data_IF_168592382791
#
_entry.id   IF_168592382791
#
_cell.length_a   1.000
_cell.length_b   1.000
_cell.length_c   1.000
_cell.angle_alpha   90.00
_cell.angle_beta   90.00
_cell.angle_gamma   90.00
#
_symmetry.space_group_name_H-M   'P 1'
#
loop_
_entity.id
_entity.type
_entity.pdbx_description
1 polymer ?
#
# COMPACT_ATOMS: atom_id res chain seq x y z
N UNK A 1 11.60 -60.62 12.65
CA UNK A 1 11.98 -60.33 11.36
C UNK A 1 10.81 -60.35 10.41
N UNK A 2 11.15 -58.15 10.20
CA UNK A 2 10.08 -57.93 9.73
C UNK A 2 11.00 -57.75 8.25
N UNK A 3 11.21 -57.74 7.30
CA UNK A 3 12.32 -57.24 6.50
C UNK A 3 12.19 -56.45 5.58
N UNK A 4 13.27 -54.79 5.75
CA UNK A 4 13.13 -54.07 4.94
C UNK A 4 12.69 -54.41 3.60
N UNK A 5 11.69 -54.01 2.86
CA UNK A 5 12.31 -53.88 1.36
C UNK A 5 12.65 -52.21 0.91
N UNK A 6 13.49 -51.91 0.50
CA UNK A 6 14.05 -50.63 -0.13
C UNK A 6 13.97 -50.59 -1.17
N UNK A 7 13.17 -49.35 -1.48
CA UNK A 7 13.06 -49.07 -2.96
C UNK A 7 13.76 -47.56 -3.33
N UNK A 8 14.79 -47.65 -4.16
CA UNK A 8 15.75 -46.56 -4.61
C UNK A 8 14.89 -45.45 -5.27
N UNK A 9 15.63 -44.13 -4.69
CA UNK A 9 15.75 -43.40 -5.85
C UNK A 9 16.53 -43.60 -6.85
N UNK A 10 15.85 -43.22 -7.82
CA UNK A 10 16.30 -42.17 -9.58
C UNK A 10 15.34 -41.68 -10.42
N UNK A 11 15.59 -40.51 -10.89
CA UNK A 11 15.18 -39.66 -12.02
C UNK A 11 14.94 -39.86 -13.73
N UNK A 12 14.59 -39.59 -13.84
CA UNK A 12 14.43 -39.77 -15.39
C UNK A 12 13.08 -38.88 -16.20
N UNK A 13 13.45 -37.58 -16.55
CA UNK A 13 12.41 -37.13 -17.30
C UNK A 13 11.94 -37.92 -18.42
N UNK A 14 10.38 -37.90 -18.79
CA UNK A 14 9.91 -38.14 -19.96
C UNK A 14 8.48 -37.45 -20.08
N UNK A 15 8.29 -35.79 -20.73
CA UNK A 15 7.09 -35.87 -21.26
C UNK A 15 6.71 -36.46 -22.48
N UNK A 16 5.12 -37.32 -21.97
CA UNK A 16 4.60 -37.74 -23.07
C UNK A 16 2.89 -37.30 -22.36
N UNK A 17 3.23 -36.59 -23.89
CA UNK A 17 1.13 -35.88 -24.16
C UNK A 17 0.73 -37.24 -24.65
N UNK A 18 -0.34 -37.56 -25.11
CA UNK A 18 -1.42 -38.33 -25.50
C UNK A 18 -2.41 -36.95 -26.29
N UNK A 19 -1.99 -36.74 -27.68
CA UNK A 19 -3.00 -35.93 -28.14
C UNK A 19 -3.99 -36.96 -29.53
N UNK A 20 -5.42 -36.88 -29.36
CA UNK A 20 -6.76 -37.05 -29.83
C UNK A 20 -6.72 -38.55 -30.49
N UNK A 21 -7.87 -38.87 -30.35
CA UNK A 21 -9.37 -38.46 -31.39
C UNK A 21 -10.60 -39.25 -30.73
N UNK A 22 -11.66 -38.41 -31.08
CA UNK A 22 -12.64 -38.84 -31.68
C UNK A 22 -13.92 -38.83 -30.73
N UNK A 23 -14.65 -37.72 -31.07
CA UNK A 23 -16.50 -37.20 -30.94
C UNK A 23 -17.52 -38.09 -30.04
N UNK A 24 -18.00 -37.24 -29.43
CA UNK A 24 -19.24 -37.42 -28.80
C UNK A 24 -19.92 -36.69 -29.68
N UNK A 25 -21.79 -36.30 -29.99
CA UNK A 25 -22.04 -35.69 -30.72
C UNK A 25 -22.39 -34.61 -29.45
N UNK A 26 -22.49 -33.12 -30.18
CA UNK A 26 -22.72 -32.35 -29.68
C UNK A 26 -24.31 -31.91 -29.61
N UNK A 27 -24.81 -31.57 -28.78
CA UNK A 27 -25.99 -31.19 -28.50
C UNK A 27 -26.43 -29.86 -28.44
N UNK A 28 -26.67 -29.91 -29.91
CA UNK A 28 -27.31 -28.31 -30.32
C UNK A 28 -28.30 -28.05 -29.60
N UNK A 29 -28.16 -27.49 -28.49
CA UNK A 29 -28.83 -26.48 -27.43
C UNK A 29 -29.49 -25.13 -28.32
N UNK A 30 -30.44 -25.46 -29.10
CA UNK A 30 -31.13 -23.80 -29.53
C UNK A 30 -31.09 -22.62 -28.59
N UNK A 31 -30.92 -21.90 -28.28
CA UNK A 31 -31.55 -20.73 -27.73
C UNK A 31 -33.02 -20.11 -28.16
N UNK A 32 -34.18 -21.23 -28.11
CA UNK A 32 -35.45 -20.34 -28.61
C UNK A 32 -35.32 -19.43 -27.66
N UNK A 33 -35.80 -18.39 -27.99
CA UNK A 33 -36.75 -17.32 -28.09
C UNK A 33 -37.66 -17.18 -27.09
N UNK A 34 -37.44 -16.58 -25.73
CA UNK A 34 -38.51 -16.37 -24.92
C UNK A 34 -39.12 -15.01 -25.43
N UNK A 35 -40.49 -15.49 -26.35
CA UNK A 35 -40.86 -14.50 -26.20
C UNK A 35 -41.31 -13.38 -25.00
N UNK A 36 -40.89 -11.92 -25.37
CA UNK A 36 -41.58 -11.34 -24.10
C UNK A 36 -43.35 -11.02 -24.60
N UNK A 37 -43.97 -11.74 -23.37
CA UNK A 37 -45.71 -10.89 -23.02
C UNK A 37 -45.49 -11.53 -21.63
N UNK A 38 -45.42 -10.03 -21.40
CA UNK A 38 -46.68 -10.23 -20.39
C UNK A 38 -47.38 -10.66 -18.94
N UNK A 39 -46.84 -10.64 -17.86
CA UNK A 39 -47.55 -10.68 -16.70
C UNK A 39 -47.44 -9.62 -15.71
N UNK A 40 -48.46 -8.62 -15.53
CA UNK A 40 -48.34 -7.55 -14.26
C UNK A 40 -48.61 -8.39 -12.97
N UNK A 41 -47.33 -8.11 -12.13
CA UNK A 41 -47.40 -7.74 -10.81
C UNK A 41 -46.34 -7.39 -10.28
N UNK A 42 -45.96 -6.12 -10.35
CA UNK A 42 -45.06 -5.30 -9.46
C UNK A 42 -45.59 -5.38 -8.29
N UNK A 43 -45.10 -5.69 -7.21
CA UNK A 43 -45.37 -5.43 -5.98
C UNK A 43 -44.40 -4.63 -5.27
N UNK A 44 -44.52 -3.16 -5.99
CA UNK A 44 -43.27 -2.21 -5.31
C UNK A 44 -44.47 -1.13 -5.17
N UNK A 45 -44.28 -0.06 -4.50
CA UNK A 45 -45.23 1.27 -4.32
C UNK A 45 -44.40 2.30 -5.83
N UNK A 46 -45.32 2.24 -6.70
CA UNK A 46 -45.03 3.63 -7.58
C UNK A 46 -45.49 4.85 -7.10
N UNK A 47 -43.82 5.34 -6.94
CA UNK A 47 -44.20 6.96 -6.72
C UNK A 47 -44.83 7.50 -7.81
N UNK A 48 -46.42 8.32 -7.08
CA UNK A 48 -46.96 8.90 -8.01
C UNK A 48 -46.61 10.63 -8.60
N UNK A 49 -45.48 10.52 -9.30
CA UNK A 49 -45.16 12.05 -9.77
C UNK A 49 -46.40 12.79 -10.83
N UNK A 50 -47.88 12.95 -10.26
CA UNK A 50 -48.81 13.26 -10.68
C UNK A 50 -48.68 14.80 -10.29
N UNK A 51 -47.92 15.86 -10.88
CA UNK A 51 -47.19 17.42 -10.91
C UNK A 51 -49.23 17.60 -10.28
N UNK A 52 -49.07 18.37 -8.83
CA UNK A 52 -50.26 19.12 -8.63
C UNK A 52 -49.61 20.77 -9.60
N UNK A 53 -50.64 21.19 -10.38
CA UNK A 53 -50.78 22.59 -10.37
C UNK A 53 -51.55 23.20 -9.41
N UNK A 54 -50.82 23.94 -9.09
CA UNK A 54 -50.99 24.95 -8.13
C UNK A 54 -50.06 26.04 -7.62
N UNK A 55 -49.85 27.00 -8.29
CA UNK A 55 -48.81 28.06 -8.39
C UNK A 55 -48.67 28.68 -7.16
N UNK A 56 -47.59 28.00 -5.98
CA UNK A 56 -47.27 28.88 -4.66
C UNK A 56 -46.00 29.47 -5.25
N UNK A 57 -46.27 30.78 -5.10
CA UNK A 57 -45.41 31.79 -5.66
C UNK A 57 -44.19 32.04 -4.34
N UNK A 58 -43.25 31.08 -4.21
CA UNK A 58 -42.22 31.37 -3.56
C UNK A 58 -41.23 32.06 -3.54
N UNK A 59 -41.09 32.92 -3.29
CA UNK A 59 -40.43 34.80 -3.10
C UNK A 59 -38.85 33.87 -2.88
N UNK A 60 -37.74 33.69 -3.98
CA UNK A 60 -36.23 33.31 -3.29
C UNK A 60 -35.80 34.44 -3.94
N UNK A 61 -36.01 35.19 -2.61
CA UNK A 61 -34.57 36.40 -3.04
C UNK A 61 -33.11 36.36 -3.42
N UNK A 62 -32.81 36.74 -4.62
CA UNK A 62 -31.78 36.73 -5.35
C UNK A 62 -30.60 37.00 -4.73
N UNK A 63 -29.52 36.31 -4.16
CA UNK A 63 -28.17 36.74 -3.53
C UNK A 63 -27.09 36.51 -4.48
N UNK A 64 -26.96 38.01 -4.70
CA UNK A 64 -24.85 37.93 -5.71
C UNK A 64 -24.28 37.38 -4.81
N UNK A 65 -23.19 36.65 -5.37
CA UNK A 65 -22.04 36.65 -5.42
C UNK A 65 -21.04 37.78 -4.64
N UNK A 66 -20.93 38.32 -3.12
CA UNK A 66 -19.74 39.17 -2.94
C UNK A 66 -19.40 38.39 -1.57
N UNK A 67 -18.24 38.13 -1.54
CA UNK A 67 -16.82 38.73 -0.59
C UNK A 67 -17.05 38.83 0.95
N UNK A 68 -16.38 37.42 1.43
CA UNK A 68 -15.95 37.44 2.93
C UNK A 68 -15.51 38.64 3.62
N UNK A 69 -16.77 38.58 4.49
CA UNK A 69 -16.05 39.73 5.17
C UNK A 69 -15.73 38.73 7.09
N UNK A 70 -14.62 38.95 6.59
CA UNK A 70 -13.66 38.94 7.55
C UNK A 70 -13.13 40.13 8.49
N UNK A 71 -13.53 40.41 10.14
CA UNK A 71 -13.46 41.25 10.37
C UNK A 71 -12.35 42.46 10.18
N UNK A 72 -12.52 43.48 10.40
CA UNK A 72 -11.73 44.79 10.82
C UNK A 72 -10.41 44.79 11.30
N UNK A 73 -9.52 45.45 10.11
CA UNK A 73 -9.00 46.86 10.26
C UNK A 73 -7.95 46.46 11.32
N UNK A 74 -6.94 47.15 11.35
CA UNK A 74 -5.88 47.97 11.33
C UNK A 74 -4.75 47.11 10.94
N UNK A 75 -4.05 47.44 9.80
CA UNK A 75 -2.23 47.49 9.38
C UNK A 75 -2.21 49.18 9.74
N UNK A 76 -0.85 49.10 10.33
CA UNK A 76 -0.26 50.54 10.06
C UNK A 76 1.36 49.71 10.15
N UNK A 77 1.99 50.56 8.63
CA UNK A 77 3.30 50.43 8.40
C UNK A 77 4.10 50.53 9.47
N UNK A 78 5.16 50.26 9.22
CA UNK A 78 6.44 50.75 10.48
C UNK A 78 7.10 51.85 9.28
N UNK A 79 6.98 53.34 9.48
CA UNK A 79 7.50 54.30 9.27
C UNK A 79 8.92 53.98 10.19
N UNK A 80 10.06 55.34 9.06
CA UNK A 80 11.33 55.14 9.93
C UNK A 80 11.63 56.47 10.20
N UNK A 81 12.04 56.56 11.79
CA UNK A 81 13.22 57.68 12.43
C UNK A 81 14.23 57.37 13.28
N UNK A 82 15.61 56.85 12.66
CA UNK A 82 16.77 57.59 12.85
C UNK A 82 17.06 58.09 14.37
N UNK A 83 18.01 57.87 14.79
CA UNK A 83 18.94 58.65 15.34
C UNK A 83 20.29 57.77 15.87
N UNK A 84 21.85 58.15 14.61
CA UNK A 84 22.79 58.18 15.27
C UNK A 84 23.79 57.18 15.80
N UNK A 85 24.92 56.50 14.92
CA UNK A 85 25.92 56.55 15.37
C UNK A 85 27.11 56.09 16.38
N UNK A 86 27.37 55.06 15.67
CA UNK A 86 29.05 55.45 15.10
C UNK A 86 30.30 54.37 14.35
N UNK A 87 29.94 54.63 12.94
CA UNK A 87 30.81 53.62 12.18
C UNK A 87 32.40 53.83 12.57
N UNK A 88 33.11 52.91 12.50
CA UNK A 88 34.34 53.01 12.12
C UNK A 88 34.67 51.31 11.41
N UNK A 89 34.96 51.25 9.91
CA UNK A 89 35.83 50.05 9.54
C UNK A 89 36.88 49.70 10.02
N UNK A 90 37.50 48.65 9.31
CA UNK A 90 38.50 48.03 9.62
C UNK A 90 38.96 46.30 8.87
N UNK A 91 38.75 46.29 8.10
CA UNK A 91 39.20 44.72 7.37
C UNK A 91 40.61 44.93 7.82
N UNK A 92 41.24 43.42 8.18
CA UNK A 92 42.34 42.72 8.23
C UNK A 92 42.25 41.77 9.39
N UNK A 93 42.69 40.58 9.74
CA UNK A 93 43.74 39.56 9.73
C UNK A 93 43.40 38.22 9.45
N UNK A 94 43.71 37.61 8.74
CA UNK A 94 43.33 36.10 8.62
C UNK A 94 44.09 35.18 9.86
N UNK A 95 43.36 33.99 9.79
CA UNK A 95 43.50 32.82 10.68
C UNK A 95 42.36 33.25 11.61
N UNK A 96 40.92 32.14 12.24
CA UNK A 96 41.60 31.26 12.40
C UNK A 96 40.34 30.14 12.42
N UNK A 97 39.32 30.17 11.25
CA UNK A 97 38.19 29.35 10.30
C UNK A 97 39.78 28.30 10.44
N UNK A 98 39.99 27.13 10.99
CA UNK A 98 40.41 26.20 9.92
C UNK A 98 39.22 25.10 9.92
N UNK A 99 38.51 25.34 8.79
CA UNK A 99 37.79 24.12 8.09
C UNK A 99 38.74 23.17 8.02
N UNK A 100 38.72 21.96 9.00
CA UNK A 100 39.39 20.88 8.97
C UNK A 100 38.88 19.94 8.33
N UNK A 101 39.30 19.32 7.43
CA UNK A 101 38.53 18.08 6.01
C UNK A 101 39.05 17.28 7.31
N UNK A 102 37.35 16.67 7.15
CA UNK A 102 37.11 15.19 7.37
C UNK A 102 37.74 14.74 6.82
N UNK A 103 38.92 13.92 7.68
CA UNK A 103 39.66 12.98 6.85
C UNK A 103 38.61 11.57 6.97
N UNK A 104 38.68 10.79 5.75
CA UNK A 104 38.26 9.41 5.89
C UNK A 104 38.75 8.16 6.83
N UNK A 105 38.45 8.46 7.94
CA UNK A 105 38.89 7.30 8.93
C UNK A 105 37.90 6.62 9.27
N UNK A 106 38.09 5.06 8.72
CA UNK A 106 36.95 4.32 9.45
C UNK A 106 37.03 4.26 10.84
N UNK A 107 35.93 4.52 11.61
CA UNK A 107 35.72 4.73 12.92
C UNK A 107 35.97 3.11 13.47
N UNK A 108 36.55 2.53 13.68
CA UNK A 108 36.70 1.63 14.16
C UNK A 108 35.60 1.19 15.19
N UNK A 109 35.45 1.92 16.04
CA UNK A 109 34.21 1.93 17.35
C UNK A 109 32.98 2.97 17.24
N UNK A 110 33.19 3.23 15.78
CA UNK A 110 31.05 3.81 15.98
C UNK A 110 30.43 2.33 15.61
N UNK A 111 29.94 2.14 16.48
CA UNK A 111 28.94 0.79 16.57
C UNK A 111 27.63 2.04 15.95
N UNK A 112 27.89 1.76 14.21
CA UNK A 112 26.60 2.73 13.55
C UNK A 112 25.70 1.54 13.61
N UNK A 113 24.58 1.22 14.61
CA UNK A 113 23.43 0.24 13.72
C UNK A 113 22.79 0.50 13.13
N UNK A 114 22.90 -0.73 12.28
CA UNK A 114 21.63 -0.47 11.09
C UNK A 114 20.95 0.38 11.37
N UNK A 115 20.55 1.27 10.73
CA UNK A 115 18.98 2.51 10.95
C UNK A 115 18.11 1.20 10.60
N UNK A 116 16.55 2.10 11.15
CA UNK A 116 15.04 1.15 11.07
C UNK A 116 15.36 0.48 9.44
N UNK A 117 14.97 -0.33 9.45
CA UNK A 117 14.35 -0.87 7.80
C UNK A 117 13.43 -0.04 7.49
N UNK A 118 13.14 0.42 6.24
CA UNK A 118 12.23 0.80 5.58
C UNK A 118 11.16 -0.66 4.78
N UNK A 119 9.92 -0.23 4.64
CA UNK A 119 9.53 -1.59 3.53
C UNK A 119 10.29 -0.98 2.59
N UNK A 120 11.14 -0.42 1.55
CA UNK A 120 11.36 -0.52 0.19
C UNK A 120 12.38 -1.29 0.87
N UNK A 121 13.32 -1.20 1.89
CA UNK A 121 14.67 -1.87 2.25
C UNK A 121 14.24 -3.68 1.91
N UNK A 122 12.62 -3.72 2.84
CA UNK A 122 12.64 -5.39 2.89
C UNK A 122 11.87 -5.34 1.27
N UNK A 123 11.11 -4.93 0.56
CA UNK A 123 10.96 -4.91 -0.60
C UNK A 123 12.43 -5.29 -1.81
N UNK A 124 13.64 -5.42 -1.58
CA UNK A 124 14.65 -5.49 -1.77
C UNK A 124 15.00 -7.09 -1.89
N UNK A 125 14.61 -7.68 -0.71
CA UNK A 125 14.78 -8.91 -0.57
C UNK A 125 13.56 -10.26 -0.70
N UNK A 126 13.91 -10.59 -2.08
CA UNK A 126 13.02 -11.88 -2.65
C UNK A 126 12.62 -13.02 -1.89
N UNK A 127 13.41 -13.84 -1.09
CA UNK A 127 13.61 -14.47 -0.22
C UNK A 127 12.29 -14.15 1.13
N UNK A 128 12.44 -13.71 1.36
CA UNK A 128 11.83 -12.38 2.35
C UNK A 128 10.32 -11.80 2.07
N UNK A 129 10.25 -11.17 0.82
CA UNK A 129 8.89 -11.15 0.12
C UNK A 129 8.09 -12.25 -0.19
N UNK A 130 8.80 -13.49 -0.73
CA UNK A 130 8.22 -14.81 -0.84
C UNK A 130 7.41 -15.54 0.45
N UNK A 131 8.05 -15.69 1.28
CA UNK A 131 7.79 -15.94 2.59
C UNK A 131 6.81 -15.02 3.61
N UNK A 132 6.09 -13.63 2.76
CA UNK A 132 5.05 -12.64 3.31
C UNK A 132 3.89 -13.20 2.19
N UNK A 133 4.35 -13.81 0.85
CA UNK A 133 3.30 -14.08 -0.01
C UNK A 133 2.83 -15.51 0.62
N UNK A 134 3.54 -16.14 0.68
CA UNK A 134 2.83 -17.37 1.20
C UNK A 134 1.93 -17.06 2.76
N UNK A 135 2.23 -16.51 3.48
CA UNK A 135 1.50 -15.91 5.01
C UNK A 135 0.57 -15.27 4.89
N UNK A 136 0.60 -14.36 3.66
CA UNK A 136 -0.16 -12.83 3.79
C UNK A 136 -0.97 -13.49 2.73
N UNK A 137 -1.17 -14.08 1.34
CA UNK A 137 -1.85 -14.08 -0.11
C UNK A 137 -3.36 -15.05 0.00
N UNK A 138 -2.96 -16.01 0.86
CA UNK A 138 -4.22 -16.91 0.84
C UNK A 138 -5.16 -16.08 1.64
N UNK A 139 -6.69 -16.70 0.99
CA UNK A 139 -7.90 -15.69 1.35
C UNK A 139 -8.74 -16.26 2.02
N UNK A 140 -8.08 -16.75 3.38
CA UNK A 140 -8.26 -17.57 4.35
C UNK A 140 -9.44 -16.33 5.13
N UNK A 141 -11.21 -16.69 5.68
CA UNK A 141 -11.50 -15.95 6.15
C UNK A 141 -11.29 -15.72 7.85
N UNK A 142 -11.11 -16.53 8.21
CA UNK A 142 -10.44 -16.87 9.88
C UNK A 142 -9.12 -16.35 10.02
N UNK A 143 -8.20 -15.95 9.23
CA UNK A 143 -6.97 -15.41 9.39
C UNK A 143 -6.96 -14.18 8.60
N UNK A 144 -6.38 -12.87 9.43
CA UNK A 144 -6.04 -11.36 9.08
C UNK A 144 -5.33 -12.14 7.57
N UNK A 145 -5.54 -11.55 6.52
CA UNK A 145 -4.67 -11.34 5.31
C UNK A 145 -4.36 -10.28 4.78
N UNK A 146 -3.78 -10.23 3.87
CA UNK A 146 -3.08 -8.53 3.01
C UNK A 146 -4.37 -7.99 2.87
N UNK A 147 -5.62 -7.75 2.64
CA UNK A 147 -6.96 -6.77 2.57
C UNK A 147 -6.84 -6.71 3.97
N UNK A 148 -6.71 -7.23 5.21
CA UNK A 148 -6.92 -6.80 6.43
C UNK A 148 -6.08 -5.66 6.71
N UNK A 149 -4.84 -5.62 6.49
CA UNK A 149 -3.78 -4.96 6.12
C UNK A 149 -3.68 -3.92 5.73
N UNK A 150 -3.98 -3.99 4.64
CA UNK A 150 -4.13 -2.83 3.18
C UNK A 150 -5.01 -1.99 4.11
N UNK A 151 -6.55 -2.89 4.25
CA UNK A 151 -7.52 -1.76 5.00
C UNK A 151 -6.82 -0.75 5.74
N UNK A 152 -6.52 -1.29 6.68
CA UNK A 152 -5.78 -1.07 8.42
C UNK A 152 -4.90 -0.27 7.93
N UNK A 153 -4.44 0.17 6.78
CA UNK A 153 -3.65 1.21 6.53
C UNK A 153 -4.19 2.37 5.59
N UNK A 154 -5.54 2.12 4.78
CA UNK A 154 -6.34 3.19 4.57
C UNK A 154 -6.73 2.92 3.42
N UNK A 155 -6.21 1.85 2.82
CA UNK A 155 -7.19 1.48 1.41
C UNK A 155 -8.63 0.92 1.31
N UNK A 156 -8.92 1.61 0.35
CA UNK A 156 -10.62 1.53 0.33
C UNK A 156 -11.11 0.54 0.04
N UNK A 157 -12.19 0.14 -0.12
CA UNK A 157 -13.08 -0.98 -0.28
C UNK A 157 -12.52 -1.53 -2.03
N UNK A 158 -13.16 -0.03 -2.41
CA UNK A 158 -13.17 -0.38 -4.17
C UNK A 158 -11.41 -0.81 -4.66
N UNK A 159 -10.65 -0.60 -3.66
CA UNK A 159 -9.16 -0.09 -3.94
C UNK A 159 -8.65 -1.32 -3.68
N UNK A 160 -8.77 -2.17 -2.46
CA UNK A 160 -8.63 -3.83 -2.29
C UNK A 160 -9.66 -4.64 -3.40
N UNK A 161 -10.70 -4.22 -4.01
CA UNK A 161 -11.57 -4.88 -4.85
C UNK A 161 -10.50 -5.19 -6.03
N UNK A 162 -10.08 -4.23 -6.95
CA UNK A 162 -9.11 -3.70 -7.85
C UNK A 162 -8.16 -4.64 -7.65
N UNK A 163 -7.57 -4.37 -6.53
CA UNK A 163 -5.93 -5.30 -6.30
C UNK A 163 -5.82 -6.55 -6.23
N UNK A 164 -7.42 -7.00 -5.96
CA UNK A 164 -7.68 -8.68 -6.18
C UNK A 164 -7.73 -9.03 -7.07
N UNK A 165 -8.85 -8.79 -8.16
CA UNK A 165 -8.78 -8.77 -9.64
C UNK A 165 -7.43 -8.67 -10.02
N UNK A 166 -6.66 -7.26 -10.29
CA UNK A 166 -5.17 -7.50 -11.01
C UNK A 166 -4.41 -8.58 -10.56
N UNK A 167 -4.96 -8.80 -9.13
CA UNK A 167 -3.59 -9.76 -8.76
C UNK A 167 -3.72 -11.48 -8.95
N UNK A 168 -5.20 -11.47 -9.34
CA UNK A 168 -5.56 -12.93 -9.68
C UNK A 168 -5.19 -13.69 -10.56
N UNK A 169 -4.33 -14.72 -11.01
CA UNK A 169 -3.74 -15.24 -11.60
C UNK A 169 -2.49 -14.43 -12.90
N UNK A 170 -2.14 -13.39 -11.94
CA UNK A 170 -0.90 -12.56 -12.75
C UNK A 170 0.82 -13.57 -11.63
N UNK A 171 1.51 -12.50 -12.16
CA UNK A 171 2.45 -12.95 -11.30
C UNK A 171 3.08 -12.11 -10.52
N UNK A 172 2.06 -11.10 -10.20
CA UNK A 172 2.51 -9.86 -9.03
C UNK A 172 1.15 -10.47 -7.74
N UNK A 173 1.58 -10.58 -6.94
CA UNK A 173 1.25 -10.56 -5.16
C UNK A 173 0.36 -9.43 -4.65
N UNK A 174 -0.48 -9.59 -4.52
CA UNK A 174 -1.63 -8.82 -3.53
C UNK A 174 -0.64 -8.12 -2.27
N UNK A 175 0.34 -9.11 -1.72
CA UNK A 175 0.91 -8.59 -0.48
C UNK A 175 1.94 -7.67 -1.10
N UNK A 176 2.55 -8.05 -2.33
CA UNK A 176 3.86 -6.81 -2.70
C UNK A 176 3.11 -6.01 -3.08
N UNK A 177 1.83 -5.92 -3.96
CA UNK A 177 1.59 -4.58 -4.39
C UNK A 177 1.59 -3.69 -3.11
N UNK A 178 0.21 -4.20 -1.91
CA UNK A 178 0.48 -3.63 -0.78
C UNK A 178 1.35 -3.01 0.06
N UNK A 179 2.78 -3.50 -0.20
CA UNK A 179 3.85 -3.11 0.51
C UNK A 179 4.43 -2.33 0.09
N UNK A 180 4.56 -2.09 -1.62
CA UNK A 180 5.10 -1.30 -2.08
C UNK A 180 4.36 0.17 -2.50
N UNK A 181 3.03 -0.05 -2.48
CA UNK A 181 2.20 1.36 -2.11
C UNK A 181 2.62 1.95 -0.53
N UNK A 182 2.96 1.03 0.21
CA UNK A 182 3.44 1.79 1.51
C UNK A 182 5.17 1.54 1.98
N UNK A 183 5.58 2.20 0.74
CA UNK A 183 7.26 1.67 0.43
C UNK A 183 7.94 2.71 1.55
N UNK A 184 7.47 3.93 2.04
CA UNK A 184 7.61 4.84 2.58
C UNK A 184 7.27 4.68 4.55
N UNK A 185 6.76 3.98 5.02
CA UNK A 185 6.62 3.39 5.74
C UNK A 185 7.40 2.97 6.45
N UNK A 186 7.76 2.43 7.80
CA UNK A 186 8.72 1.42 8.39
C UNK A 186 8.65 0.12 8.68
N UNK A 187 9.81 -0.80 8.52
CA UNK A 187 9.26 -1.95 9.35
C UNK A 187 8.36 -2.02 10.73
N UNK A 188 8.92 -1.39 10.98
CA UNK A 188 8.44 -1.18 12.72
C UNK A 188 6.82 -1.27 12.62
N UNK A 189 6.19 -0.15 12.04
CA UNK A 189 4.71 -0.02 11.78
C UNK A 189 4.26 -1.37 11.43
N UNK A 190 4.55 -2.23 10.22
CA UNK A 190 4.02 -3.50 9.88
C UNK A 190 4.15 -4.31 10.90
N UNK A 191 5.60 -4.21 12.02
CA UNK A 191 5.21 -5.45 13.36
C UNK A 191 4.07 -4.97 14.12
N UNK A 192 3.81 -4.01 14.50
CA UNK A 192 2.81 -3.35 14.82
C UNK A 192 1.30 -3.97 14.19
N UNK A 193 1.14 -3.90 12.95
CA UNK A 193 0.13 -3.78 12.15
C UNK A 193 0.14 -5.93 12.63
N UNK A 194 1.07 -6.33 12.63
CA UNK A 194 1.17 -8.29 12.71
C UNK A 194 0.78 -8.44 14.43
N UNK A 195 1.07 -7.31 15.02
CA UNK A 195 0.68 -7.60 16.61
C UNK A 195 -0.62 -7.61 16.78
N UNK A 196 -1.12 -6.20 16.22
CA UNK A 196 -2.51 -5.60 16.40
C UNK A 196 -3.75 -6.93 15.64
N UNK A 197 -3.24 -7.72 14.44
CA UNK A 197 -3.88 -8.97 14.18
C UNK A 197 -3.63 -10.52 14.85
N UNK A 198 -2.89 -10.19 15.63
CA UNK A 198 -1.84 -11.54 16.45
C UNK A 198 -1.44 -12.65 15.27
N UNK A 199 -0.85 -11.49 14.35
CA UNK A 199 -0.37 -12.74 13.42
C UNK A 199 1.24 -13.15 13.45
N UNK A 200 1.31 -13.59 14.44
CA UNK A 200 2.74 -14.09 15.07
C UNK A 200 3.64 -14.70 14.06
N UNK A 201 3.40 -15.59 12.80
CA UNK A 201 3.59 -16.03 12.21
C UNK A 201 4.51 -14.81 11.18
N UNK A 202 3.67 -14.27 11.13
CA UNK A 202 4.22 -12.66 10.06
C UNK A 202 5.27 -12.38 10.78
N UNK A 203 5.00 -11.88 11.83
CA UNK A 203 5.95 -11.22 12.92
C UNK A 203 7.43 -11.88 13.47
N UNK A 204 7.26 -13.05 13.29
CA UNK A 204 8.37 -14.03 13.62
C UNK A 204 9.57 -13.77 12.21
N UNK A 205 8.70 -13.95 10.97
CA UNK A 205 9.36 -13.54 9.79
C UNK A 205 9.60 -12.38 9.88
N UNK A 206 9.37 -10.79 9.60
CA UNK A 206 9.86 -9.83 10.23
C UNK A 206 10.94 -9.49 11.04
N UNK A 207 10.64 -10.19 12.43
CA UNK A 207 11.76 -9.86 13.26
C UNK A 207 13.13 -10.38 12.93
N UNK A 208 12.93 -12.15 12.75
CA UNK A 208 13.95 -12.55 12.60
C UNK A 208 14.72 -11.99 10.92
N UNK A 209 14.20 -11.35 10.45
CA UNK A 209 14.77 -11.04 8.88
C UNK A 209 15.44 -9.36 9.76
N UNK A 210 14.88 -8.57 10.48
CA UNK A 210 15.40 -7.61 11.55
C UNK A 210 16.41 -7.63 11.84
N UNK A 211 16.71 -8.76 12.97
CA UNK A 211 17.65 -9.18 13.42
C UNK A 211 18.87 -9.70 12.79
N UNK A 212 18.70 -10.85 11.78
CA UNK A 212 19.76 -11.50 11.36
C UNK A 212 20.27 -11.07 9.81
N UNK A 213 19.55 -10.75 9.21
CA UNK A 213 19.54 -10.48 7.32
C UNK A 213 20.04 -8.72 7.41
N UNK A 214 19.06 -8.17 8.16
CA UNK A 214 19.25 -6.53 7.44
C UNK A 214 20.75 -5.70 8.22
N UNK A 215 21.10 -5.91 9.16
CA UNK A 215 22.49 -5.53 9.14
C UNK A 215 23.83 -5.93 8.17
N UNK A 216 23.18 -7.30 8.12
CA UNK A 216 24.35 -7.52 6.93
C UNK A 216 23.95 -6.65 5.49
N UNK A 217 22.85 -6.55 5.22
CA UNK A 217 22.41 -6.16 4.03
C UNK A 217 22.61 -4.11 4.06
N UNK A 218 22.64 -3.92 4.81
CA UNK A 218 22.74 -2.74 5.37
C UNK A 218 24.39 -2.03 5.33
N UNK A 219 25.30 -3.00 5.48
CA UNK A 219 26.39 -3.21 5.43
C UNK A 219 26.74 -3.19 4.07
N UNK A 220 26.09 -3.73 3.40
CA UNK A 220 26.92 -4.17 1.62
C UNK A 220 26.23 -3.02 1.02
N UNK A 221 25.51 -1.94 1.37
CA UNK A 221 25.14 -0.71 0.86
C UNK A 221 26.19 0.43 0.88
N UNK A 222 26.31 0.71 1.81
CA UNK A 222 27.31 1.54 2.65
C UNK A 222 28.96 1.49 2.03
#
# INVERSE_FOLDING_TARGET
LCDKILLPYNNVNSFIFPAHIISGPVEDTDPSSIAAEMSLKSKYPVQDTAIPKDAVTMEVASVKPGYLMSQSHRITQPEDNESHCFYTETISSTDFIKRLPFKDSPCETCCCSAPPPKISDLMNDEDLLYKLRLKLDPNYSTIKNWKNFASKWGMTYDELVLLEHRTQGSTHSPTQEFLQRNNDKTVKELTELCRLYQRIDVLNVLQQWVKNDWPKRWQKVR
#
